data_IF_031473894486
#
_entry.id   IF_031473894486
#
_cell.length_a   1.000
_cell.length_b   1.000
_cell.length_c   1.000
_cell.angle_alpha   90.00
_cell.angle_beta   90.00
_cell.angle_gamma   90.00
#
_symmetry.space_group_name_H-M   'P 1'
#
loop_
_entity.id
_entity.type
_entity.pdbx_description
1 polymer ?
#
# COMPACT_ATOMS: atom_id res chain seq x y z
N UNK A 1 -47.30 -10.32 -55.23
CA UNK A 1 -46.89 -9.34 -53.76
C UNK A 1 -45.62 -9.30 -53.57
N UNK A 2 -45.77 -7.79 -53.83
CA UNK A 2 -44.51 -7.38 -52.98
C UNK A 2 -44.26 -7.22 -51.68
N UNK A 3 -43.35 -7.27 -50.44
CA UNK A 3 -43.44 -7.57 -49.67
C UNK A 3 -42.18 -6.87 -49.28
N UNK A 4 -42.19 -5.39 -48.97
CA UNK A 4 -41.23 -4.26 -48.36
C UNK A 4 -40.93 -4.53 -47.29
N UNK A 5 -39.91 -5.13 -46.44
CA UNK A 5 -39.26 -4.59 -45.35
C UNK A 5 -38.15 -3.63 -45.05
N UNK A 6 -38.75 -2.78 -44.82
CA UNK A 6 -37.60 -1.72 -44.28
C UNK A 6 -37.18 -1.88 -42.91
N UNK A 7 -36.01 -2.05 -43.04
CA UNK A 7 -35.44 -1.62 -41.14
C UNK A 7 -34.50 -0.92 -41.54
N UNK A 8 -34.30 0.22 -41.13
CA UNK A 8 -33.93 1.14 -40.84
C UNK A 8 -33.12 0.68 -39.21
N UNK A 9 -32.43 -0.15 -38.91
CA UNK A 9 -31.85 -0.23 -37.51
C UNK A 9 -30.57 0.70 -37.65
N UNK A 10 -30.25 1.56 -36.61
CA UNK A 10 -29.11 2.55 -36.63
C UNK A 10 -27.90 1.49 -35.78
N UNK A 11 -27.40 1.72 -36.76
CA UNK A 11 -25.58 1.03 -36.23
C UNK A 11 -25.33 1.72 -34.85
N UNK A 12 -25.52 0.93 -33.87
CA UNK A 12 -24.84 1.40 -32.65
C UNK A 12 -23.53 1.31 -32.65
N UNK A 13 -22.39 2.24 -33.16
CA UNK A 13 -21.31 2.11 -32.75
C UNK A 13 -21.46 2.36 -31.40
N UNK A 14 -21.38 0.82 -30.89
CA UNK A 14 -20.60 1.22 -29.41
C UNK A 14 -19.41 1.62 -29.14
N UNK A 15 -18.97 3.02 -29.19
CA UNK A 15 -17.99 3.51 -28.50
C UNK A 15 -17.52 2.73 -27.02
N UNK A 16 -16.57 1.81 -27.43
CA UNK A 16 -15.92 1.20 -26.23
C UNK A 16 -15.04 2.45 -25.28
N UNK A 17 -15.24 3.07 -24.50
CA UNK A 17 -14.23 3.44 -23.90
C UNK A 17 -14.23 2.95 -22.76
N UNK A 18 -13.16 2.35 -22.98
CA UNK A 18 -12.22 1.52 -22.00
C UNK A 18 -11.93 2.38 -20.86
N UNK A 19 -12.69 3.40 -19.95
CA UNK A 19 -11.95 3.80 -18.92
C UNK A 19 -11.13 2.97 -18.20
N UNK A 20 -9.77 3.48 -18.11
CA UNK A 20 -8.64 2.72 -17.77
C UNK A 20 -8.94 2.56 -16.41
N UNK A 21 -8.72 0.87 -16.26
CA UNK A 21 -9.41 0.53 -14.94
C UNK A 21 -7.91 0.71 -14.26
N UNK A 22 -7.58 1.58 -12.99
CA UNK A 22 -6.31 1.73 -12.07
C UNK A 22 -6.83 1.06 -10.77
N UNK A 23 -6.98 0.09 -9.79
CA UNK A 23 -6.79 -0.40 -8.83
C UNK A 23 -6.28 0.11 -7.69
N UNK A 24 -7.08 0.19 -6.70
CA UNK A 24 -7.11 1.11 -5.39
C UNK A 24 -7.26 0.11 -4.31
N UNK A 25 -6.58 0.26 -2.96
CA UNK A 25 -6.66 -0.06 -1.57
C UNK A 25 -6.61 1.16 -0.78
N UNK A 26 -7.64 1.07 -0.21
CA UNK A 26 -7.87 2.12 1.55
C UNK A 26 -7.24 1.42 2.66
N UNK A 27 -6.03 1.57 3.19
CA UNK A 27 -5.89 0.37 4.26
C UNK A 27 -6.38 1.71 5.92
N UNK A 28 -7.10 1.32 6.37
CA UNK A 28 -7.54 2.22 7.52
C UNK A 28 -7.42 1.56 8.76
N UNK A 29 -6.77 2.51 9.60
CA UNK A 29 -6.13 3.02 11.21
C UNK A 29 -6.86 3.35 12.10
N UNK A 30 -7.91 2.25 13.13
CA UNK A 30 -8.91 2.62 14.08
C UNK A 30 -7.70 2.87 15.28
N UNK A 31 -8.02 4.46 15.78
CA UNK A 31 -7.39 4.76 17.08
C UNK A 31 -6.98 3.60 18.62
N UNK A 32 -8.52 2.77 18.30
CA UNK A 32 -9.06 2.20 19.37
C UNK A 32 -7.90 0.71 19.38
N UNK A 33 -7.94 0.01 18.10
CA UNK A 33 -6.93 -0.99 17.41
C UNK A 33 -5.40 -0.73 17.05
N UNK A 34 -5.38 0.86 17.04
CA UNK A 34 -3.88 0.86 16.17
C UNK A 34 -3.55 1.73 17.17
N UNK A 35 -3.07 1.52 18.86
CA UNK A 35 -2.69 2.24 19.59
C UNK A 35 -2.31 3.45 19.74
N UNK A 36 -3.87 4.01 19.03
CA UNK A 36 -4.01 5.64 19.51
C UNK A 36 -3.85 6.49 17.76
N UNK A 37 -3.11 5.15 16.91
CA UNK A 37 -3.12 6.13 15.42
C UNK A 37 -4.41 5.62 14.72
N UNK A 38 -4.71 7.05 14.02
CA UNK A 38 -6.32 7.40 13.52
C UNK A 38 -6.15 7.59 12.12
N UNK A 39 -6.65 7.24 11.04
CA UNK A 39 -6.51 7.19 9.90
C UNK A 39 -6.65 6.37 8.87
N UNK A 40 -5.73 6.99 7.45
CA UNK A 40 -5.60 5.39 6.08
C UNK A 40 -4.50 6.18 5.40
N UNK A 41 -4.57 4.76 5.22
CA UNK A 41 -3.13 4.68 3.89
C UNK A 41 -3.79 4.34 2.54
N UNK A 42 -4.12 5.20 1.23
CA UNK A 42 -4.36 5.01 0.37
C UNK A 42 -3.10 5.01 -0.67
N UNK A 43 -3.87 3.44 -1.35
CA UNK A 43 -2.92 3.44 -2.51
C UNK A 43 -3.46 2.94 -4.02
N UNK A 44 -2.95 3.78 -4.62
CA UNK A 44 -3.29 3.70 -6.19
C UNK A 44 -2.27 3.77 -7.49
N UNK A 45 -2.50 2.81 -7.83
CA UNK A 45 -1.65 2.06 -9.23
C UNK A 45 -2.11 3.12 -10.25
N UNK A 46 -0.93 3.43 -10.92
CA UNK A 46 -1.13 3.83 -12.07
C UNK A 46 -1.49 3.12 -13.12
N UNK A 47 -1.84 2.04 -13.54
CA UNK A 47 -2.00 0.71 -14.50
C UNK A 47 -2.77 -0.85 -13.40
N UNK A 48 -3.72 -1.21 -14.50
CA UNK A 48 -3.88 -2.80 -13.66
C UNK A 48 -2.85 -3.49 -13.46
N UNK A 49 -1.36 -3.07 -14.23
CA UNK A 49 -0.63 -4.10 -13.87
C UNK A 49 0.73 -3.57 -13.95
N UNK A 50 0.87 -2.91 -12.92
CA UNK A 50 1.54 -1.70 -12.67
C UNK A 50 2.74 -1.51 -11.00
N UNK A 51 4.12 -1.72 -11.05
CA UNK A 51 3.85 -1.80 -9.76
C UNK A 51 4.64 -0.07 -9.29
N UNK A 52 3.98 0.68 -10.34
CA UNK A 52 4.07 2.31 -9.88
C UNK A 52 2.72 2.41 -9.56
N UNK A 53 2.79 3.13 -7.83
CA UNK A 53 1.59 3.31 -7.61
C UNK A 53 1.84 4.47 -6.26
N UNK A 54 0.76 5.59 -6.64
CA UNK A 54 0.97 7.13 -5.72
C UNK A 54 0.35 6.75 -4.18
N UNK A 55 1.00 6.83 -3.17
CA UNK A 55 0.77 6.09 -1.85
C UNK A 55 0.11 7.61 -1.35
N UNK A 56 -1.01 7.67 -0.12
CA UNK A 56 -0.92 9.10 0.20
C UNK A 56 -1.30 8.46 1.20
N UNK A 57 -0.76 8.49 2.90
CA UNK A 57 -0.70 8.61 4.01
C UNK A 57 -1.56 9.98 4.83
N UNK A 58 -2.77 9.56 5.16
CA UNK A 58 -3.06 10.78 5.97
C UNK A 58 -3.52 10.31 7.89
N UNK A 59 -2.27 10.10 8.19
CA UNK A 59 -2.47 9.46 9.62
C UNK A 59 -2.75 10.39 10.95
N UNK A 60 -3.38 10.37 11.93
CA UNK A 60 -2.99 11.22 12.97
C UNK A 60 -2.64 10.14 14.49
N UNK A 61 -1.25 10.48 14.62
CA UNK A 61 -0.35 10.11 15.53
C UNK A 61 -0.19 11.19 17.17
N UNK A 62 -1.76 12.30 16.86
CA UNK A 62 -1.81 12.96 18.23
C UNK A 62 -1.88 12.43 19.26
N UNK A 63 -3.30 11.34 19.09
CA UNK A 63 -3.02 10.49 20.56
C UNK A 63 -1.83 8.96 20.91
N UNK A 64 -1.18 9.07 20.13
CA UNK A 64 0.05 7.31 19.56
C UNK A 64 1.25 8.26 21.19
N UNK A 65 1.43 7.28 22.01
CA UNK A 65 1.89 7.59 22.85
C UNK A 65 2.88 6.28 23.38
N UNK A 66 2.24 5.45 22.76
CA UNK A 66 2.65 3.57 23.44
C UNK A 66 4.19 3.88 22.87
N UNK A 67 5.31 3.20 24.43
CA UNK A 67 6.66 2.73 24.35
C UNK A 67 6.61 0.90 23.59
N UNK A 68 5.78 0.87 23.23
CA UNK A 68 5.43 -0.85 23.10
C UNK A 68 5.50 -1.00 21.22
N UNK A 69 6.61 -2.09 20.67
CA UNK A 69 6.61 -2.34 19.13
C UNK A 69 5.45 -2.99 18.88
N UNK A 70 4.99 -2.62 17.83
CA UNK A 70 4.05 -3.60 16.56
C UNK A 70 3.73 -5.05 17.69
N UNK A 71 4.87 -5.87 17.76
CA UNK A 71 4.26 -6.79 17.98
C UNK A 71 3.70 -7.39 19.64
N UNK A 72 3.59 -6.35 20.21
CA UNK A 72 2.98 -6.14 21.08
C UNK A 72 1.13 -5.77 21.10
N UNK A 73 1.10 -5.89 19.82
CA UNK A 73 -0.58 -6.05 19.60
C UNK A 73 -0.99 -7.13 18.43
N UNK A 74 -1.94 -7.72 19.42
CA UNK A 74 -1.81 -9.13 18.76
C UNK A 74 -2.30 -9.03 17.10
N UNK A 75 -3.51 -8.05 16.61
CA UNK A 75 -3.05 -7.67 15.53
C UNK A 75 -2.54 -7.60 14.64
N UNK A 76 -1.51 -6.70 14.81
CA UNK A 76 -0.47 -6.53 14.31
C UNK A 76 1.51 -7.17 14.40
N UNK A 77 0.78 -8.61 14.91
CA UNK A 77 2.29 -9.21 15.72
C UNK A 77 2.40 -10.08 14.39
N UNK A 78 4.18 -10.22 14.31
CA UNK A 78 4.23 -11.22 13.00
C UNK A 78 3.79 -12.35 13.40
N UNK A 79 3.32 -13.18 14.36
CA UNK A 79 2.97 -14.26 13.99
C UNK A 79 0.71 -14.18 13.35
N UNK A 80 0.62 -12.71 12.83
CA UNK A 80 -0.49 -12.65 12.49
C UNK A 80 -0.81 -12.04 11.53
N UNK A 81 0.93 -11.33 11.29
CA UNK A 81 0.64 -10.19 10.03
C UNK A 81 1.60 -11.17 9.22
N UNK A 82 2.36 -12.51 9.56
CA UNK A 82 3.45 -12.98 9.38
C UNK A 82 4.62 -11.87 8.73
N UNK A 83 6.07 -11.83 8.05
CA UNK A 83 6.70 -11.29 7.50
C UNK A 83 6.35 -10.28 7.02
N UNK A 84 7.69 -9.24 6.52
CA UNK A 84 7.64 -8.04 5.60
C UNK A 84 7.39 -8.61 4.30
N UNK A 85 6.59 -8.49 3.14
CA UNK A 85 6.95 -8.81 1.38
C UNK A 85 7.67 -7.66 1.54
N UNK A 86 8.99 -8.55 0.72
CA UNK A 86 10.11 -8.04 0.82
C UNK A 86 10.82 -8.94 -0.75
N UNK A 87 10.86 -8.95 -1.85
CA UNK A 87 10.87 -9.64 -3.21
C UNK A 87 11.82 -8.92 -3.93
N UNK A 88 12.33 -7.96 -3.46
CA UNK A 88 13.84 -7.09 -3.34
C UNK A 88 14.73 -7.00 -2.61
N UNK A 89 14.72 -7.77 -1.10
CA UNK A 89 15.72 -7.20 -0.07
C UNK A 89 15.99 -5.37 0.48
N UNK A 90 14.59 -5.24 0.64
CA UNK A 90 14.72 -4.03 1.27
C UNK A 90 15.24 -4.20 2.45
N UNK A 91 16.84 -3.47 2.58
CA UNK A 91 17.81 -3.72 3.98
C UNK A 91 17.16 -3.22 4.63
N UNK A 92 16.27 -2.50 5.86
CA UNK A 92 16.10 -1.83 6.88
C UNK A 92 16.25 -2.30 8.01
N UNK A 93 16.48 -1.83 9.09
CA UNK A 93 17.25 -2.33 10.93
C UNK A 93 15.99 -3.73 10.89
N UNK A 94 14.51 -3.87 10.89
CA UNK A 94 14.27 -4.85 10.62
C UNK A 94 14.20 -6.07 9.51
N UNK A 95 15.03 -5.83 8.35
CA UNK A 95 14.77 -6.90 7.72
C UNK A 95 14.84 -8.14 8.43
N UNK A 96 14.42 -9.51 7.48
CA UNK A 96 14.74 -10.59 7.84
C UNK A 96 15.83 -10.59 7.41
N UNK A 97 16.27 -10.03 5.86
CA UNK A 97 17.90 -10.07 5.75
C UNK A 97 19.16 -9.58 6.64
N UNK A 98 19.01 -8.91 7.64
CA UNK A 98 19.61 -8.15 8.50
C UNK A 98 21.16 -8.80 8.54
N UNK A 99 21.11 -9.65 8.50
CA UNK A 99 22.48 -10.41 9.17
C UNK A 99 23.27 -11.11 8.01
N UNK A 100 22.72 -10.40 6.26
CA UNK A 100 23.21 -10.73 5.53
C UNK A 100 23.75 -9.10 5.04
N UNK A 101 25.74 -9.79 4.51
CA UNK A 101 26.46 -8.28 4.50
C UNK A 101 25.97 -7.63 3.73
N UNK A 102 24.97 -7.94 2.46
CA UNK A 102 24.80 -6.59 1.96
C UNK A 102 23.45 -5.83 2.48
N UNK A 103 22.87 -6.47 2.98
CA UNK A 103 21.49 -5.59 3.86
C UNK A 103 22.04 -4.86 5.51
N UNK A 104 23.32 -5.68 6.21
CA UNK A 104 23.66 -5.55 7.45
C UNK A 104 24.39 -3.90 7.18
N UNK A 105 25.35 -3.53 6.10
CA UNK A 105 25.46 -2.49 5.54
C UNK A 105 24.61 -1.37 5.30
N UNK A 106 23.42 -1.78 3.95
CA UNK A 106 22.84 -0.67 3.63
C UNK A 106 22.23 -0.55 5.44
N UNK A 107 21.67 -1.31 6.29
CA UNK A 107 21.03 -0.81 7.25
C UNK A 107 21.71 0.09 8.30
N UNK A 108 23.18 0.34 7.90
CA UNK A 108 24.04 1.08 9.42
C UNK A 108 23.49 2.82 8.49
N UNK A 109 23.12 2.92 7.46
CA UNK A 109 22.65 4.02 6.87
C UNK A 109 20.81 4.41 6.66
N UNK A 110 20.03 3.59 7.50
CA UNK A 110 18.85 3.67 7.22
C UNK A 110 18.64 5.09 8.81
N UNK A 111 18.17 6.64 8.02
CA UNK A 111 17.95 7.45 8.42
C UNK A 111 16.59 7.40 9.01
N UNK A 112 15.79 7.32 9.81
CA UNK A 112 14.74 7.50 10.40
C UNK A 112 14.20 9.53 9.93
N UNK A 113 13.11 9.36 9.24
CA UNK A 113 12.90 11.09 8.86
C UNK A 113 11.26 11.29 9.00
N UNK A 114 10.60 11.50 10.48
CA UNK A 114 9.50 11.58 10.50
C UNK A 114 9.07 12.69 10.09
N UNK A 115 9.54 13.51 10.12
CA UNK A 115 9.39 14.88 9.66
C UNK A 115 8.82 15.29 8.01
N UNK A 116 10.11 14.57 7.34
CA UNK A 116 9.43 14.58 5.73
C UNK A 116 7.90 13.53 5.31
N UNK A 117 7.73 12.89 6.04
CA UNK A 117 6.30 11.93 5.75
C UNK A 117 5.36 12.86 6.41
N UNK A 118 5.18 13.71 7.26
CA UNK A 118 4.30 14.32 8.24
C UNK A 118 4.28 15.71 7.29
N UNK A 119 5.39 15.90 6.39
CA UNK A 119 5.76 17.01 5.65
C UNK A 119 4.90 16.84 4.45
N UNK A 120 5.13 15.64 3.67
CA UNK A 120 4.97 15.16 2.41
C UNK A 120 4.15 14.07 2.13
N UNK A 121 2.84 13.81 3.10
CA UNK A 121 2.24 12.35 2.89
C UNK A 121 1.79 11.82 2.00
N UNK A 122 2.25 11.88 0.40
CA UNK A 122 2.11 12.07 -0.60
C UNK A 122 3.20 11.56 -1.57
N UNK A 123 3.66 10.46 -2.20
CA UNK A 123 4.46 9.87 -3.00
C UNK A 123 4.38 8.95 -3.93
N UNK A 124 5.10 8.59 -4.74
CA UNK A 124 5.12 7.65 -5.58
C UNK A 124 6.27 6.53 -5.24
N UNK A 125 5.96 5.35 -5.65
CA UNK A 125 5.99 3.98 -5.25
C UNK A 125 6.38 3.45 -6.34
N UNK A 126 7.46 3.37 -7.37
CA UNK A 126 8.13 2.37 -8.65
C UNK A 126 8.19 1.34 -8.73
N UNK A 127 7.95 0.26 -7.41
CA UNK A 127 8.39 -1.14 -6.74
C UNK A 127 7.20 -1.48 -5.84
N UNK A 128 6.04 -0.28 -5.61
CA UNK A 128 5.10 -1.50 -5.42
C UNK A 128 4.52 -2.60 -5.71
N UNK A 129 3.49 -3.79 -4.49
CA UNK A 129 3.74 -5.07 -5.54
C UNK A 129 2.68 -4.90 -6.60
N UNK A 130 2.73 -6.16 -7.42
CA UNK A 130 1.60 -5.81 -8.55
C UNK A 130 0.01 -6.04 -7.52
N UNK A 131 -0.77 -5.48 -8.29
CA UNK A 131 -2.36 -5.50 -8.09
C UNK A 131 -2.44 -6.78 -8.03
N UNK A 132 -1.88 -7.95 -9.26
CA UNK A 132 -2.26 -9.84 -8.84
C UNK A 132 -1.59 -10.15 -8.18
N UNK A 133 -0.25 -9.64 -7.28
CA UNK A 133 0.27 -10.12 -6.20
C UNK A 133 -0.48 -9.84 -5.06
N UNK A 134 -0.97 -8.72 -4.81
CA UNK A 134 -1.76 -8.79 -3.32
C UNK A 134 -3.38 -9.73 -3.52
N UNK A 135 -3.16 -9.78 -2.09
CA UNK A 135 -4.57 -11.17 -1.55
C UNK A 135 -5.02 -9.99 -0.65
N UNK A 136 -6.12 -10.69 0.01
CA UNK A 136 -7.24 -10.16 1.51
C UNK A 136 -6.49 -10.32 2.22
N UNK A 137 -5.45 -10.99 2.77
CA UNK A 137 -4.82 -11.20 4.16
C UNK A 137 -3.75 -10.37 3.83
N UNK A 138 -3.10 -9.21 3.07
CA UNK A 138 -2.40 -8.84 3.18
C UNK A 138 -2.91 -7.26 4.43
N UNK A 139 -1.93 -6.60 4.63
CA UNK A 139 -2.03 -6.05 6.11
C UNK A 139 -0.99 -4.60 6.05
N UNK A 140 -1.33 -3.47 6.28
CA UNK A 140 0.00 -2.64 6.68
C UNK A 140 0.28 -2.45 7.80
N UNK A 141 1.52 -2.92 8.61
CA UNK A 141 2.09 -2.51 10.14
C UNK A 141 3.08 -1.46 9.87
N UNK A 142 2.37 -0.21 11.55
CA UNK A 142 3.58 1.02 11.15
C UNK A 142 4.12 0.23 12.41
N UNK A 143 5.51 0.58 12.13
CA UNK A 143 6.44 0.38 12.89
C UNK A 143 7.44 1.60 13.60
N UNK A 144 7.11 1.94 15.51
CA UNK A 144 8.01 3.27 15.39
C UNK A 144 9.67 2.67 15.70
N UNK A 145 9.92 3.28 14.75
CA UNK A 145 11.52 2.97 14.04
C UNK A 145 12.77 4.39 14.46
N UNK A 146 12.04 5.32 15.10
CA UNK A 146 12.73 6.60 15.68
C UNK A 146 12.70 6.62 16.89
N UNK A 147 13.97 6.12 17.74
CA UNK A 147 14.37 6.12 19.12
C UNK A 147 15.40 7.33 18.92
#
# INVERSE_FOLDING_TARGET
>A
MARIFGIICAVVTALSTTAAYTPSYLYKFDAASAAGVDGSIEVQYAAEDSTVATIKANLDFSDWSSTLTSDSFAQCSKAATDNHYDPLRACGPASEHIAEAGCNEKSLHYACNPTNYIADPLWTDEHYPLPSENTDTWSIVLHAVCT
#
